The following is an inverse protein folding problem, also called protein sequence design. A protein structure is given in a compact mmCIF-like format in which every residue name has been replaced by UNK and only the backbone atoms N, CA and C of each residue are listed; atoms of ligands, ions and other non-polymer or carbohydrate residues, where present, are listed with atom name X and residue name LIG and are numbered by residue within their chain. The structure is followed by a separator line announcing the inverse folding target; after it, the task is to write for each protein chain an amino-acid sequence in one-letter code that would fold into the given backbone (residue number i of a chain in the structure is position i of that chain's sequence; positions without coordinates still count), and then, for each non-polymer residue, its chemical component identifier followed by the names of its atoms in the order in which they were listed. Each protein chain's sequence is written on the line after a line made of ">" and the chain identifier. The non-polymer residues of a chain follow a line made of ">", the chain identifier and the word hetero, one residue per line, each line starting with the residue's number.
data_IF_624880506736
#
_entry.id   IF_624880506736
#
_cell.length_a   1.000
_cell.length_b   1.000
_cell.length_c   1.000
_cell.angle_alpha   90.00
_cell.angle_beta   90.00
_cell.angle_gamma   90.00
#
_symmetry.space_group_name_H-M   'P 1'
#
loop_
_entity.id
_entity.type
_entity.pdbx_description
1 polymer ?
2 non-polymer ?
3 water ?
#
# COMPACT_ATOMS: atom_id res chain seq x y z
N UNK A 6 -6.78 5.57 -19.10
CA UNK A 6 -7.93 4.70 -18.85
C UNK A 6 -8.76 5.19 -17.68
N UNK A 7 -10.08 5.11 -17.78
CA UNK A 7 -10.93 5.75 -16.77
C UNK A 7 -10.85 5.08 -15.40
N UNK A 8 -10.68 3.76 -15.41
CA UNK A 8 -10.41 3.00 -14.19
C UNK A 8 -9.04 3.35 -13.62
N UNK A 9 -8.01 3.25 -14.45
CA UNK A 9 -6.67 3.58 -13.99
C UNK A 9 -6.58 5.05 -13.59
N UNK A 10 -7.41 5.89 -14.20
CA UNK A 10 -7.45 7.29 -13.83
C UNK A 10 -8.02 7.38 -12.43
N UNK A 11 -9.05 6.57 -12.18
CA UNK A 11 -9.66 6.50 -10.85
C UNK A 11 -8.65 5.99 -9.82
N UNK A 12 -7.82 5.04 -10.23
CA UNK A 12 -6.81 4.44 -9.35
C UNK A 12 -5.73 5.46 -9.03
N UNK A 13 -5.29 6.19 -10.05
CA UNK A 13 -4.35 7.26 -9.82
C UNK A 13 -4.93 8.28 -8.83
N UNK A 14 -6.24 8.49 -8.89
CA UNK A 14 -6.91 9.38 -7.98
C UNK A 14 -6.90 8.87 -6.55
N UNK A 15 -6.99 7.55 -6.40
CA UNK A 15 -6.92 6.91 -5.09
C UNK A 15 -5.50 6.97 -4.53
N UNK A 16 -4.52 6.76 -5.40
CA UNK A 16 -3.11 6.79 -5.00
C UNK A 16 -2.77 8.16 -4.43
N UNK A 17 -3.21 9.21 -5.12
CA UNK A 17 -2.98 10.58 -4.67
C UNK A 17 -3.59 10.81 -3.31
N UNK A 18 -4.77 10.25 -3.06
CA UNK A 18 -5.39 10.50 -1.76
C UNK A 18 -4.65 9.73 -0.66
N UNK A 19 -4.24 8.50 -0.96
CA UNK A 19 -3.48 7.71 0.00
C UNK A 19 -2.17 8.43 0.40
N UNK A 20 -1.70 9.35 -0.45
CA UNK A 20 -0.42 10.02 -0.24
C UNK A 20 -0.60 11.43 0.32
N UNK A 21 -1.85 11.86 0.46
CA UNK A 21 -2.25 13.15 1.05
C UNK A 21 -1.82 13.35 2.49
N UNK A 22 -1.63 14.61 2.88
CA UNK A 22 -1.36 14.94 4.27
C UNK A 22 -2.53 14.45 5.12
N UNK A 23 -3.72 14.54 4.55
CA UNK A 23 -4.96 14.03 5.12
C UNK A 23 -4.88 12.68 5.87
N UNK A 24 -4.14 11.72 5.31
CA UNK A 24 -3.96 10.40 5.94
C UNK A 24 -2.51 10.16 6.39
N UNK A 25 -1.73 11.22 6.51
CA UNK A 25 -0.31 11.07 6.81
C UNK A 25 -0.04 10.49 8.21
N UNK A 26 -0.95 10.67 9.16
CA UNK A 26 -0.77 10.12 10.52
C UNK A 26 -0.69 8.59 10.56
N UNK A 27 -1.28 7.91 9.57
CA UNK A 27 -1.20 6.44 9.54
C UNK A 27 -0.70 5.87 8.22
N UNK A 28 -0.48 6.73 7.23
CA UNK A 28 0.01 6.26 5.95
C UNK A 28 1.53 6.25 5.88
N UNK A 29 2.20 7.07 6.70
CA UNK A 29 3.65 7.29 6.51
C UNK A 29 4.47 5.96 6.49
N UNK A 30 4.07 4.93 7.26
CA UNK A 30 4.90 3.71 7.16
C UNK A 30 4.84 3.07 5.78
N UNK A 31 3.87 3.47 4.96
CA UNK A 31 3.70 2.77 3.69
C UNK A 31 4.22 3.56 2.50
N UNK A 32 4.73 4.77 2.76
CA UNK A 32 5.30 5.67 1.72
C UNK A 32 6.45 5.07 0.90
N UNK A 33 7.28 4.25 1.54
CA UNK A 33 8.50 3.72 0.94
C UNK A 33 8.67 2.29 1.34
N UNK A 34 9.58 1.57 0.66
CA UNK A 34 9.79 0.16 0.97
C UNK A 34 10.31 -0.04 2.37
N UNK A 35 9.84 -1.09 3.02
CA UNK A 35 10.37 -1.51 4.31
C UNK A 35 11.89 -1.73 4.25
N UNK A 36 12.61 -0.98 5.08
CA UNK A 36 14.04 -1.17 5.31
C UNK A 36 14.20 -1.91 6.63
N UNK A 37 14.16 -3.23 6.56
CA UNK A 37 14.12 -4.08 7.75
C UNK A 37 15.29 -3.82 8.70
N UNK A 38 16.52 -3.91 8.17
CA UNK A 38 17.74 -3.83 8.98
C UNK A 38 17.78 -2.52 9.76
N UNK A 39 17.60 -1.42 9.04
CA UNK A 39 17.42 -0.10 9.63
C UNK A 39 16.38 -0.08 10.77
N UNK A 40 15.30 -0.85 10.66
CA UNK A 40 14.27 -0.84 11.72
C UNK A 40 14.63 -1.81 12.82
N UNK A 41 15.77 -2.47 12.66
CA UNK A 41 16.22 -3.46 13.62
C UNK A 41 15.70 -4.88 13.45
N UNK A 42 15.10 -5.20 12.31
CA UNK A 42 14.65 -6.58 12.11
C UNK A 42 15.50 -7.22 11.01
N UNK A 43 15.79 -8.50 11.17
CA UNK A 43 16.65 -9.18 10.21
C UNK A 43 16.01 -10.44 9.62
N UNK A 44 14.71 -10.62 9.85
CA UNK A 44 14.02 -11.78 9.31
C UNK A 44 12.90 -11.42 8.33
N UNK A 45 12.77 -10.13 8.01
CA UNK A 45 11.59 -9.66 7.28
C UNK A 45 11.47 -10.29 5.89
N UNK A 46 12.58 -10.38 5.17
CA UNK A 46 12.55 -10.95 3.84
C UNK A 46 12.57 -12.47 3.85
N UNK A 47 12.83 -13.07 5.00
CA UNK A 47 12.56 -14.50 5.13
C UNK A 47 11.04 -14.73 5.03
N UNK A 48 10.26 -13.88 5.70
CA UNK A 48 8.80 -14.02 5.77
C UNK A 48 8.09 -13.42 4.55
N UNK A 49 8.63 -12.31 4.04
CA UNK A 49 7.93 -11.51 3.04
C UNK A 49 8.63 -11.54 1.67
N UNK A 50 8.11 -12.36 0.76
CA UNK A 50 8.80 -12.62 -0.51
C UNK A 50 8.55 -11.53 -1.54
N UNK A 51 7.49 -10.74 -1.33
CA UNK A 51 7.14 -9.72 -2.30
C UNK A 51 6.76 -8.42 -1.63
N UNK A 52 7.78 -7.65 -1.23
CA UNK A 52 7.61 -6.30 -0.67
C UNK A 52 6.82 -5.40 -1.61
N UNK A 53 6.06 -4.48 -1.02
CA UNK A 53 5.35 -3.51 -1.81
C UNK A 53 5.12 -2.29 -0.92
N UNK A 54 4.95 -1.13 -1.55
CA UNK A 54 4.78 0.12 -0.83
C UNK A 54 4.20 1.12 -1.82
N UNK A 55 3.75 2.26 -1.32
CA UNK A 55 3.05 3.23 -2.15
C UNK A 55 3.93 3.89 -3.22
N UNK A 56 5.24 4.04 -2.95
CA UNK A 56 6.10 4.76 -3.89
C UNK A 56 6.32 3.89 -5.12
N UNK A 57 6.47 2.59 -4.88
CA UNK A 57 6.58 1.61 -5.94
C UNK A 57 5.29 1.52 -6.77
N UNK A 58 4.14 1.59 -6.11
CA UNK A 58 2.86 1.60 -6.81
C UNK A 58 2.79 2.83 -7.69
N UNK A 59 3.21 3.97 -7.15
CA UNK A 59 3.21 5.21 -7.91
C UNK A 59 4.19 5.15 -9.06
N UNK A 60 5.27 4.39 -8.89
CA UNK A 60 6.26 4.28 -9.93
C UNK A 60 5.64 3.51 -11.10
N UNK A 61 5.07 2.35 -10.79
CA UNK A 61 4.47 1.50 -11.80
C UNK A 61 3.34 2.23 -12.53
N UNK A 62 2.61 3.08 -11.82
CA UNK A 62 1.50 3.81 -12.42
C UNK A 62 2.00 4.88 -13.41
N UNK A 63 3.17 5.43 -13.12
CA UNK A 63 3.79 6.42 -13.99
C UNK A 63 4.39 5.79 -15.26
N UNK A 64 4.91 4.57 -15.15
CA UNK A 64 5.39 3.79 -16.30
C UNK A 64 4.27 3.07 -17.05
N UNK A 65 3.03 3.35 -16.67
CA UNK A 65 1.87 2.67 -17.22
C UNK A 65 2.04 1.14 -17.23
N UNK A 66 2.58 0.57 -16.15
CA UNK A 66 2.80 -0.89 -16.05
C UNK A 66 1.55 -1.67 -15.63
N UNK A 67 0.46 -0.96 -15.38
CA UNK A 67 -0.76 -1.62 -14.90
C UNK A 67 -1.69 -1.84 -16.08
N UNK A 68 -1.99 -3.10 -16.36
CA UNK A 68 -2.91 -3.43 -17.44
C UNK A 68 -4.34 -3.02 -17.08
N UNK A 69 -4.66 -2.99 -15.79
CA UNK A 69 -6.00 -2.59 -15.36
C UNK A 69 -6.05 -2.23 -13.87
N UNK A 70 -7.22 -1.79 -13.42
CA UNK A 70 -7.47 -1.46 -12.03
C UNK A 70 -7.18 -2.65 -11.10
N UNK A 71 -7.52 -3.85 -11.52
CA UNK A 71 -7.30 -5.04 -10.70
C UNK A 71 -5.84 -5.28 -10.34
N UNK A 72 -4.93 -5.00 -11.26
CA UNK A 72 -3.51 -5.22 -10.99
C UNK A 72 -3.04 -4.25 -9.92
N UNK A 73 -3.54 -3.03 -10.02
CA UNK A 73 -3.28 -1.97 -9.07
C UNK A 73 -3.75 -2.38 -7.66
N UNK A 74 -5.04 -2.72 -7.54
CA UNK A 74 -5.63 -3.21 -6.29
C UNK A 74 -4.83 -4.36 -5.69
N UNK A 75 -4.30 -5.23 -6.54
CA UNK A 75 -3.56 -6.40 -6.08
C UNK A 75 -2.25 -6.02 -5.38
N UNK A 76 -1.57 -5.00 -5.91
CA UNK A 76 -0.35 -4.47 -5.33
C UNK A 76 -0.66 -3.75 -4.00
N UNK A 77 -1.64 -2.85 -4.01
CA UNK A 77 -2.01 -2.11 -2.82
C UNK A 77 -2.39 -3.07 -1.71
N UNK A 78 -3.09 -4.14 -2.06
CA UNK A 78 -3.53 -5.11 -1.06
C UNK A 78 -2.38 -5.96 -0.59
N UNK A 79 -1.43 -6.18 -1.48
CA UNK A 79 -0.23 -6.94 -1.17
C UNK A 79 0.60 -6.18 -0.12
N UNK A 80 0.66 -4.87 -0.28
CA UNK A 80 1.28 -4.00 0.68
C UNK A 80 0.66 -4.20 2.06
N UNK A 81 -0.67 -4.14 2.14
CA UNK A 81 -1.33 -4.34 3.41
C UNK A 81 -1.13 -5.77 3.93
N UNK A 82 -1.28 -6.75 3.04
CA UNK A 82 -1.12 -8.15 3.41
C UNK A 82 0.27 -8.43 3.98
N UNK A 83 1.31 -7.88 3.37
CA UNK A 83 2.66 -8.05 3.91
C UNK A 83 2.73 -7.58 5.37
N UNK A 84 2.16 -6.42 5.64
CA UNK A 84 2.15 -5.84 6.98
C UNK A 84 1.43 -6.77 7.98
N UNK A 85 0.23 -7.25 7.63
CA UNK A 85 -0.48 -8.19 8.50
C UNK A 85 0.23 -9.55 8.62
N UNK A 86 0.88 -10.01 7.56
CA UNK A 86 1.60 -11.27 7.63
C UNK A 86 2.73 -11.23 8.68
N UNK A 87 3.55 -10.19 8.63
CA UNK A 87 4.75 -10.15 9.46
C UNK A 87 4.44 -9.78 10.91
N UNK A 88 3.47 -8.90 11.11
CA UNK A 88 3.21 -8.32 12.43
C UNK A 88 2.06 -8.97 13.18
N UNK A 89 2.10 -8.89 14.52
CA UNK A 89 1.02 -9.43 15.35
C UNK A 89 -0.23 -8.57 15.21
N UNK A 90 -1.41 -9.17 15.43
CA UNK A 90 -2.68 -8.47 15.16
C UNK A 90 -2.86 -7.19 16.01
N UNK A 91 -2.14 -7.11 17.12
CA UNK A 91 -2.31 -5.98 18.04
C UNK A 91 -1.25 -4.89 17.84
N UNK A 92 -0.35 -5.11 16.88
CA UNK A 92 0.69 -4.13 16.60
C UNK A 92 0.10 -2.82 16.09
N UNK A 93 0.75 -1.71 16.46
CA UNK A 93 0.38 -0.37 16.00
C UNK A 93 0.45 -0.25 14.48
N UNK A 94 1.54 -0.69 13.86
CA UNK A 94 1.65 -0.57 12.39
C UNK A 94 0.47 -1.27 11.70
N UNK A 95 0.03 -2.39 12.27
CA UNK A 95 -1.13 -3.11 11.74
C UNK A 95 -2.39 -2.25 11.82
N UNK A 96 -2.57 -1.56 12.95
CA UNK A 96 -3.72 -0.65 13.10
C UNK A 96 -3.62 0.50 12.11
N UNK A 97 -2.42 1.01 11.89
CA UNK A 97 -2.25 2.02 10.86
C UNK A 97 -2.63 1.47 9.47
N UNK A 98 -2.25 0.22 9.19
CA UNK A 98 -2.58 -0.42 7.91
C UNK A 98 -4.10 -0.56 7.69
N UNK A 99 -4.86 -0.88 8.74
CA UNK A 99 -6.29 -1.07 8.59
C UNK A 99 -7.00 0.27 8.35
N UNK A 100 -6.55 1.33 9.01
CA UNK A 100 -7.10 2.66 8.74
C UNK A 100 -6.88 3.10 7.28
N UNK A 101 -5.67 2.92 6.78
CA UNK A 101 -5.41 3.32 5.40
C UNK A 101 -6.13 2.38 4.43
N UNK A 102 -6.23 1.10 4.79
CA UNK A 102 -6.89 0.16 3.90
C UNK A 102 -8.38 0.49 3.75
N UNK A 103 -8.97 1.08 4.79
CA UNK A 103 -10.38 1.48 4.73
C UNK A 103 -10.60 2.66 3.80
N UNK A 104 -9.62 3.56 3.74
CA UNK A 104 -9.65 4.60 2.72
C UNK A 104 -9.53 3.96 1.32
N UNK A 105 -8.54 3.10 1.13
CA UNK A 105 -8.38 2.44 -0.15
C UNK A 105 -9.62 1.62 -0.56
N UNK A 106 -10.04 0.69 0.29
CA UNK A 106 -11.14 -0.21 -0.03
C UNK A 106 -12.43 0.55 -0.36
N UNK A 107 -12.68 1.65 0.35
CA UNK A 107 -13.87 2.45 0.12
C UNK A 107 -13.84 3.25 -1.18
N UNK A 108 -12.68 3.80 -1.54
CA UNK A 108 -12.53 4.54 -2.80
C UNK A 108 -12.52 3.59 -3.98
N UNK A 109 -11.85 2.46 -3.80
CA UNK A 109 -11.77 1.46 -4.86
C UNK A 109 -13.18 0.98 -5.24
N UNK A 110 -14.05 0.84 -4.25
CA UNK A 110 -15.40 0.34 -4.50
C UNK A 110 -16.25 1.36 -5.25
N UNK A 111 -15.90 2.64 -5.16
CA UNK A 111 -16.68 3.70 -5.81
C UNK A 111 -16.26 3.91 -7.26
N UNK A 112 -15.44 3.01 -7.78
CA UNK A 112 -14.94 3.12 -9.14
C UNK A 112 -15.99 2.71 -10.18
N UNK A 113 -15.99 3.38 -11.35
CA UNK A 113 -16.89 3.06 -12.47
C UNK A 113 -16.59 1.69 -13.10
X LIG B 1 10.41 -2.23 13.79
X LIG B 1 9.54 -2.54 12.67
X LIG B 1 8.82 -3.76 12.76
X LIG B 1 8.97 -4.46 13.72
X LIG B 1 7.91 -4.06 11.56
X LIG B 1 8.72 -5.01 10.58
X LIG B 1 9.88 -4.31 9.80
X LIG B 1 7.50 -2.67 10.88
X LIG B 1 7.11 -1.59 11.78
X LIG B 1 6.64 -2.75 9.67
X LIG B 1 5.80 -3.76 9.15
X LIG B 1 5.19 -3.27 8.01
X LIG B 1 5.60 -1.98 7.80
X LIG B 1 5.11 -1.13 6.66
X LIG B 1 6.52 -1.59 8.82
X LIG B 1 7.16 -0.32 8.98
X LIG B 1 7.61 0.33 7.80
X LIG B 1 8.26 1.59 7.79
X LIG B 1 8.47 2.25 9.03
X LIG B 1 9.09 3.50 9.13
X LIG B 1 9.53 4.16 7.91
X LIG B 1 8.01 1.57 10.22
X LIG B 1 7.36 0.30 10.24
X LIG B 1 6.96 -0.30 11.51
X LIG B 1 6.14 0.47 12.47
X LIG B 1 5.37 1.60 12.11
X LIG B 1 4.61 2.34 12.99
X LIG B 1 4.63 1.97 14.34
X LIG B 1 3.72 2.83 15.45
X LIG B 1 5.39 0.87 14.78
X LIG B 1 6.13 0.14 13.86
X LIG B 1 11.12 -3.06 13.94
X LIG B 1 9.85 -2.14 14.73
X LIG B 1 11.02 -1.34 13.64
X LIG B 1 7.00 -4.63 11.80
X LIG B 1 9.19 -5.86 11.10
X LIG B 1 8.07 -5.48 9.84
X LIG B 1 9.54 -3.84 8.88
X LIG B 1 10.35 -3.51 10.38
X LIG B 1 10.68 -5.00 9.56
X LIG B 1 8.46 -2.29 10.48
X LIG B 1 5.83 -1.15 5.85
X LIG B 1 5.08 -0.09 7.00
X LIG B 1 4.12 -1.34 6.26
X LIG B 1 7.45 -0.15 6.82
X LIG B 1 8.56 2.05 6.86
X LIG B 1 9.51 5.24 8.00
X LIG B 1 8.88 3.93 7.04
X LIG B 1 10.53 3.85 7.58
X LIG B 1 8.17 2.05 11.17
X LIG B 1 5.32 1.93 11.09
X LIG B 1 4.04 3.17 12.63
X LIG B 1 5.33 0.65 15.85
X LIG B 1 6.72 -0.70 14.17
#
# INVERSE_FOLDING_TARGET
>A
SMGKLSEQLKHCNGILKELLSKKHAAYAWPFYKPVDASALGVHDYHDIIKHPMDLSTVKRKMENRDYRDAQEFAADVRLMFSNCYKYNPPDHDVVAMARKLQDVFEFRYAKMPD
>B hetero
1 31P CAW OAU CAT OAV CAS CBD CBE CAI NAH CAJ NAN NAO CAP CAR NAK CAE CAF CAA CAB OAL CAM CAC CAD CAG CAQ CAX CAY CAZ CL1 CBA CBB H1 H2 H3 H4 H5 H6 H7 H8 H9 H10 H11 H12 H13 H14 H15 H16 H17 H18 H19 H20 H21 H22 H23
#
